data_IF_425577910881
#
_entry.id   IF_425577910881
#
_cell.length_a   1.000
_cell.length_b   1.000
_cell.length_c   1.000
_cell.angle_alpha   90.00
_cell.angle_beta   90.00
_cell.angle_gamma   90.00
#
_symmetry.space_group_name_H-M   'P 1'
#
loop_
_entity.id
_entity.type
_entity.pdbx_description
1 polymer ?
#
# COMPACT_ATOMS: atom_id res chain seq x y z
N UNK A 1 -26.44 0.25 -2.12
CA UNK A 1 -25.96 -0.85 -3.36
C UNK A 1 -26.24 -2.19 -3.21
N UNK A 2 -26.81 -2.67 -4.28
CA UNK A 2 -26.92 -4.55 -3.94
C UNK A 2 -25.70 -5.32 -4.21
N UNK A 3 -25.44 -6.31 -4.27
CA UNK A 3 -24.60 -7.66 -3.45
C UNK A 3 -23.73 -7.72 -5.16
N UNK A 4 -24.57 -7.60 -6.05
CA UNK A 4 -23.74 -7.97 -7.59
C UNK A 4 -23.11 -6.67 -8.23
N UNK A 5 -23.84 -5.85 -7.94
CA UNK A 5 -23.24 -4.41 -7.67
C UNK A 5 -21.86 -3.73 -7.17
N UNK A 6 -22.16 -4.57 -5.99
CA UNK A 6 -20.66 -4.88 -4.83
C UNK A 6 -19.52 -5.64 -5.69
N UNK A 7 -19.59 -6.62 -5.98
CA UNK A 7 -18.66 -8.33 -6.86
C UNK A 7 -18.45 -7.67 -8.00
N UNK A 8 -18.87 -6.98 -8.67
CA UNK A 8 -18.56 -6.30 -10.20
C UNK A 8 -17.19 -5.16 -10.03
N UNK A 9 -17.07 -5.01 -8.75
CA UNK A 9 -16.20 -3.85 -9.08
C UNK A 9 -14.68 -4.58 -8.80
N UNK A 10 -14.51 -5.83 -8.72
CA UNK A 10 -13.27 -6.49 -8.09
C UNK A 10 -12.96 -7.15 -9.61
N UNK A 11 -12.08 -7.03 -10.01
CA UNK A 11 -11.56 -7.02 -11.38
C UNK A 11 -10.99 -8.49 -11.38
N UNK A 12 -11.23 -9.57 -11.39
CA UNK A 12 -10.63 -10.98 -11.42
C UNK A 12 -9.69 -11.19 -12.75
N UNK A 13 -8.45 -11.38 -12.93
CA UNK A 13 -8.06 -11.79 -14.03
C UNK A 13 -7.11 -13.64 -14.06
N UNK A 14 -7.24 -14.28 -13.99
CA UNK A 14 -6.77 -15.68 -14.08
C UNK A 14 -5.54 -16.22 -14.28
N UNK A 15 -4.91 -15.33 -15.51
CA UNK A 15 -4.08 -14.90 -15.73
C UNK A 15 -2.92 -14.74 -15.01
N UNK A 16 -3.32 -14.01 -14.42
CA UNK A 16 -2.65 -13.35 -13.00
C UNK A 16 -2.49 -14.00 -11.64
N UNK A 17 -3.55 -14.78 -11.56
CA UNK A 17 -3.64 -15.97 -10.39
C UNK A 17 -1.94 -16.37 -9.93
N UNK A 18 -1.43 -15.75 -8.95
CA UNK A 18 -0.31 -15.64 -8.31
C UNK A 18 0.93 -15.19 -8.62
N UNK A 19 0.46 -14.28 -9.61
CA UNK A 19 1.49 -13.19 -10.41
C UNK A 19 1.94 -12.45 -8.59
N UNK A 20 2.60 -11.61 -8.88
CA UNK A 20 2.95 -10.53 -7.47
C UNK A 20 2.92 -8.94 -7.97
N UNK A 21 2.57 -8.02 -7.60
CA UNK A 21 2.63 -6.58 -7.58
C UNK A 21 3.28 -6.21 -6.20
N UNK A 22 3.76 -5.46 -6.56
CA UNK A 22 4.68 -4.61 -5.15
C UNK A 22 4.34 -2.97 -5.54
N UNK A 23 4.14 -2.42 -4.21
CA UNK A 23 4.55 -0.86 -4.59
C UNK A 23 5.01 -0.32 -3.07
N UNK A 24 5.78 0.24 -3.45
CA UNK A 24 6.39 1.19 -2.16
C UNK A 24 6.10 2.85 -2.34
N UNK A 25 6.38 3.36 -0.87
CA UNK A 25 6.13 4.34 -0.63
C UNK A 25 7.29 5.40 0.24
N UNK A 26 7.88 6.27 -1.19
CA UNK A 26 9.11 7.30 -0.49
C UNK A 26 8.61 8.76 0.30
N UNK A 27 9.75 8.92 0.71
CA UNK A 27 9.64 10.79 1.46
C UNK A 27 10.82 11.20 0.23
N UNK A 28 10.21 12.35 -0.13
CA UNK A 28 11.23 13.00 -0.89
C UNK A 28 12.04 14.24 0.42
N UNK A 29 13.01 14.54 0.17
CA UNK A 29 13.45 15.35 1.67
C UNK A 29 14.57 16.06 0.93
N UNK A 30 15.00 17.15 1.75
CA UNK A 30 16.00 18.15 1.65
C UNK A 30 17.37 17.84 1.94
N UNK A 31 18.61 18.29 2.07
CA UNK A 31 19.66 18.45 2.73
C UNK A 31 20.12 18.05 4.08
N UNK A 32 19.08 18.17 5.28
CA UNK A 32 18.84 17.87 6.32
C UNK A 32 18.07 16.87 7.01
N UNK A 33 17.75 16.38 5.29
CA UNK A 33 16.82 14.64 5.38
C UNK A 33 15.21 14.89 6.11
N UNK A 34 14.62 15.98 6.40
CA UNK A 34 13.32 16.60 6.33
C UNK A 34 12.94 16.24 5.21
N UNK A 35 11.24 15.69 5.29
CA UNK A 35 10.62 15.45 4.22
C UNK A 35 9.94 16.93 3.29
N UNK A 36 10.04 17.08 2.28
CA UNK A 36 9.33 18.09 1.28
C UNK A 36 8.39 18.09 0.50
N UNK A 37 7.67 18.76 0.77
CA UNK A 37 6.08 18.75 -0.26
C UNK A 37 6.75 18.81 -2.19
N UNK A 38 7.48 18.46 -2.37
CA UNK A 38 7.71 18.05 -4.07
C UNK A 38 7.50 16.80 -4.64
N UNK A 39 6.52 16.34 -4.37
CA UNK A 39 6.14 15.12 -5.14
C UNK A 39 5.14 15.61 -6.55
N UNK A 40 4.68 16.52 -6.27
CA UNK A 40 4.37 17.34 -8.00
C UNK A 40 5.64 17.55 -8.91
N UNK A 41 6.75 18.30 -8.28
CA UNK A 41 7.87 18.56 -9.10
C UNK A 41 8.90 17.06 -9.59
N UNK A 42 9.20 16.28 -8.46
CA UNK A 42 9.20 15.07 -8.96
C UNK A 42 8.63 14.01 -10.22
N UNK A 43 7.22 13.86 -9.73
CA UNK A 43 6.19 13.30 -10.79
C UNK A 43 6.34 13.76 -12.01
N UNK A 44 6.61 15.08 -12.49
CA UNK A 44 6.85 16.38 -13.84
C UNK A 44 8.22 15.48 -14.06
N UNK A 45 9.43 15.50 -13.65
CA UNK A 45 10.55 15.00 -14.08
C UNK A 45 10.60 13.78 -14.11
N UNK A 46 10.28 12.75 -13.62
CA UNK A 46 10.51 11.36 -13.57
C UNK A 46 9.66 10.53 -15.30
N UNK A 47 8.57 11.15 -15.02
CA UNK A 47 8.12 11.25 -16.36
C UNK A 47 7.52 9.64 -16.25
N UNK A 48 7.61 8.75 -15.74
CA UNK A 48 6.92 7.38 -15.58
C UNK A 48 6.05 7.00 -14.99
N UNK A 49 5.11 6.52 -15.37
CA UNK A 49 3.83 6.30 -14.83
C UNK A 49 3.76 4.95 -14.40
N UNK A 50 4.55 4.40 -13.42
CA UNK A 50 4.81 3.36 -12.32
C UNK A 50 5.12 4.32 -11.14
N UNK A 51 5.57 5.81 -11.24
CA UNK A 51 5.47 6.72 -10.64
C UNK A 51 3.95 7.74 -10.10
N UNK A 52 3.64 7.60 -8.79
CA UNK A 52 2.16 8.70 -8.73
C UNK A 52 2.69 8.82 -7.40
N UNK A 53 1.56 9.83 -6.90
CA UNK A 53 1.73 10.76 -5.90
C UNK A 53 0.88 9.66 -4.35
N UNK A 54 0.99 10.53 -3.53
CA UNK A 54 0.56 9.98 -2.16
C UNK A 54 -0.44 10.96 -1.74
N UNK A 55 -0.99 10.78 -0.12
CA UNK A 55 -1.78 11.52 0.22
C UNK A 55 -0.99 13.03 0.52
N UNK A 56 0.54 12.84 0.86
CA UNK A 56 1.40 13.66 2.12
C UNK A 56 2.06 14.07 -0.15
N UNK A 57 2.08 15.57 0.54
CA UNK A 57 3.12 16.43 -0.78
C UNK A 57 4.34 15.82 -0.92
N UNK A 58 4.72 15.32 0.49
CA UNK A 58 6.44 14.60 0.50
C UNK A 58 6.20 13.80 0.02
N UNK A 59 5.35 12.57 -0.22
CA UNK A 59 5.84 11.34 -0.47
C UNK A 59 5.35 10.96 -2.31
N UNK A 60 5.61 10.19 -2.94
CA UNK A 60 5.62 9.19 -3.88
C UNK A 60 5.54 7.84 -3.78
N UNK A 61 4.78 7.36 -4.71
CA UNK A 61 4.62 5.80 -4.81
C UNK A 61 5.32 5.32 -6.01
N UNK A 62 6.34 4.27 -5.79
CA UNK A 62 6.28 3.63 -7.22
C UNK A 62 5.62 2.01 -7.03
N UNK A 63 4.86 1.28 -8.28
CA UNK A 63 4.43 0.34 -8.63
C UNK A 63 5.01 -0.58 -9.48
N UNK A 64 4.64 -1.44 -9.23
CA UNK A 64 5.46 -2.83 -10.39
C UNK A 64 4.43 -2.96 -11.28
N UNK A 65 4.89 -3.37 -12.30
CA UNK A 65 3.50 -4.66 -13.01
C UNK A 65 3.33 -5.79 -12.27
N UNK A 66 2.44 -6.75 -12.54
CA UNK A 66 2.14 -7.85 -11.69
C UNK A 66 3.35 -9.37 -12.83
N UNK A 67 4.06 -9.62 -11.88
CA UNK A 67 5.08 -10.49 -12.53
C UNK A 67 4.67 -11.71 -11.99
N UNK A 68 5.23 -12.84 -12.26
CA UNK A 68 5.11 -14.27 -11.70
C UNK A 68 6.41 -14.94 -11.35
N UNK A 69 7.11 -14.14 -12.17
CA UNK A 69 8.64 -13.64 -12.11
C UNK A 69 9.15 -12.87 -10.73
N UNK A 70 9.59 -13.52 -9.39
CA UNK A 70 9.55 -12.73 -8.28
C UNK A 70 12.00 -11.86 -8.99
N UNK A 71 12.39 -12.55 -9.44
CA UNK A 71 13.39 -11.90 -9.90
C UNK A 71 13.50 -10.61 -11.18
N UNK A 72 12.06 -10.76 -11.85
CA UNK A 72 11.56 -9.72 -12.77
C UNK A 72 11.12 -8.67 -11.92
N UNK A 73 10.21 -8.62 -10.60
CA UNK A 73 9.87 -7.89 -9.56
C UNK A 73 11.14 -7.02 -9.22
N UNK A 74 12.15 -7.68 -8.49
CA UNK A 74 13.06 -7.33 -8.20
C UNK A 74 14.34 -6.71 -8.42
N UNK A 75 14.24 -6.71 -10.11
CA UNK A 75 14.87 -5.89 -11.26
C UNK A 75 14.23 -4.39 -11.62
N UNK A 76 12.68 -4.70 -11.81
CA UNK A 76 12.16 -3.00 -11.64
C UNK A 76 11.71 -2.67 -10.80
N UNK A 77 12.10 -2.87 -9.39
CA UNK A 77 12.33 -2.38 -8.19
C UNK A 77 13.67 -1.43 -8.01
N UNK A 78 14.90 -2.45 -8.11
CA UNK A 78 16.12 -1.48 -8.73
C UNK A 78 16.22 -0.56 -9.52
N UNK A 79 15.56 -0.85 -11.20
CA UNK A 79 15.95 0.30 -11.60
C UNK A 79 14.82 1.16 -11.56
N UNK A 80 13.89 0.95 -10.54
CA UNK A 80 13.27 2.47 -10.24
C UNK A 80 13.94 2.98 -9.24
N UNK A 81 14.50 2.03 -8.46
CA UNK A 81 15.45 3.11 -6.72
C UNK A 81 16.64 4.08 -8.19
N UNK A 82 17.15 3.25 -8.68
CA UNK A 82 18.07 3.88 -9.27
C UNK A 82 18.16 4.88 -10.18
N UNK A 83 16.39 4.97 -11.04
CA UNK A 83 15.72 6.73 -11.59
C UNK A 83 15.56 7.37 -10.24
N UNK A 84 14.64 6.75 -9.67
CA UNK A 84 13.83 7.81 -8.47
C UNK A 84 15.11 8.65 -7.68
N UNK A 85 16.29 7.96 -7.45
CA UNK A 85 17.46 8.61 -6.63
C UNK A 85 18.00 9.18 -7.66
N UNK A 86 18.41 9.45 -8.92
CA UNK A 86 18.85 10.63 -10.31
C UNK A 86 17.76 11.49 -10.34
N UNK A 87 16.71 11.17 -10.11
CA UNK A 87 15.74 12.46 -10.34
C UNK A 87 15.30 13.04 -9.67
N UNK A 88 15.51 12.72 -8.23
CA UNK A 88 15.88 13.72 -7.13
C UNK A 88 16.64 14.52 -6.81
N UNK A 89 17.90 13.30 -6.89
CA UNK A 89 18.89 14.80 -6.97
C UNK A 89 19.08 15.66 -7.63
N UNK A 90 18.82 15.33 -9.31
CA UNK A 90 18.63 16.55 -10.17
C UNK A 90 17.54 17.64 -9.73
N UNK A 91 17.03 17.51 -8.61
CA UNK A 91 16.02 18.69 -8.02
C UNK A 91 16.55 19.03 -6.79
N UNK A 92 17.67 18.66 -6.08
CA UNK A 92 18.49 19.28 -5.71
C UNK A 92 17.86 18.57 -3.67
N UNK A 93 17.02 17.64 -3.77
CA UNK A 93 16.70 16.46 -3.40
C UNK A 93 16.86 15.31 -3.06
N UNK A 94 16.73 14.39 -1.90
CA UNK A 94 16.80 12.94 -1.83
C UNK A 94 15.27 12.17 -1.57
N UNK A 95 15.98 10.68 -2.19
CA UNK A 95 14.51 10.55 -1.76
C UNK A 95 15.03 8.74 -0.68
N UNK A 96 13.87 9.06 0.13
CA UNK A 96 14.62 8.11 1.10
C UNK A 96 12.98 6.92 1.66
N UNK A 97 13.37 5.51 1.92
CA UNK A 97 12.85 5.13 2.24
C UNK A 97 12.79 4.87 3.88
N UNK A 98 11.49 5.58 4.29
CA UNK A 98 11.13 5.71 6.03
C UNK A 98 9.89 5.19 5.79
N UNK A 99 9.65 4.23 7.32
CA UNK A 99 8.58 3.73 7.81
C UNK A 99 7.73 5.03 8.09
N UNK A 100 8.43 5.99 8.98
CA UNK A 100 7.52 6.98 10.16
C UNK A 100 8.49 7.90 9.74
N UNK A 101 8.22 9.35 9.22
CA UNK A 101 8.72 10.48 8.91
C UNK A 101 8.13 11.70 10.12
N UNK A 102 9.92 12.31 10.61
CA UNK A 102 9.25 12.94 11.75
C UNK A 102 8.09 14.00 12.07
N UNK A 103 7.90 14.39 13.31
CA UNK A 103 6.64 14.98 13.91
C UNK A 103 6.46 16.77 13.20
N UNK A 104 7.16 17.13 12.88
CA UNK A 104 7.50 18.75 12.35
C UNK A 104 7.27 18.44 10.65
N UNK A 105 7.40 17.22 9.93
CA UNK A 105 7.29 17.52 8.67
C UNK A 105 5.99 18.18 7.75
N UNK A 106 5.92 18.57 6.91
CA UNK A 106 4.42 19.12 6.64
C UNK A 106 4.06 17.90 6.23
N UNK A 107 2.52 18.77 6.77
CA UNK A 107 1.38 18.36 5.94
C UNK A 107 0.79 18.46 4.75
N UNK A 108 1.24 18.91 4.07
CA UNK A 108 1.06 19.74 3.15
C UNK A 108 0.31 18.47 2.15
N UNK A 109 -0.86 18.34 1.00
CA UNK A 109 -1.27 17.60 0.90
C UNK A 109 -1.57 17.51 -0.95
N UNK A 110 -1.47 16.47 -1.61
CA UNK A 110 -1.35 16.83 -3.21
C UNK A 110 -2.07 17.60 -3.69
N UNK A 111 -1.78 18.21 -4.16
CA UNK A 111 -2.63 19.70 -4.94
C UNK A 111 -3.93 18.95 -6.18
N UNK A 112 -3.10 17.79 -6.60
CA UNK A 112 -4.19 17.73 -8.18
C UNK A 112 -4.99 16.34 -8.13
N UNK A 113 -5.46 16.24 -6.43
CA UNK A 113 -6.13 15.24 -6.33
C UNK A 113 -7.65 15.49 -5.95
N UNK A 114 -8.66 15.39 -6.19
CA UNK A 114 -10.30 15.71 -5.30
C UNK A 114 -10.60 14.70 -4.46
N UNK A 115 -10.18 13.71 -4.28
CA UNK A 115 -10.29 12.89 -3.03
C UNK A 115 -9.67 12.91 -2.43
N UNK A 116 -8.34 13.31 -2.38
CA UNK A 116 -7.63 13.72 -0.97
C UNK A 116 -8.40 15.07 -0.48
N UNK A 117 -8.53 16.40 -1.63
CA UNK A 117 -9.76 17.54 -1.49
C UNK A 117 -10.60 17.26 -0.64
N UNK A 118 -11.60 16.02 -0.74
CA UNK A 118 -12.78 15.60 0.12
C UNK A 118 -12.48 15.11 1.72
N UNK A 119 -11.49 13.99 1.56
CA UNK A 119 -10.88 13.47 2.60
C UNK A 119 -10.62 14.64 3.79
N UNK A 120 -9.72 15.42 3.32
CA UNK A 120 -9.12 16.45 4.52
C UNK A 120 -9.71 17.51 4.97
N UNK A 121 -10.99 17.53 4.04
CA UNK A 121 -11.83 18.74 4.81
C UNK A 121 -12.49 18.42 6.07
N UNK A 122 -12.48 16.69 5.84
CA UNK A 122 -13.57 16.17 7.24
C UNK A 122 -12.41 15.47 8.59
N UNK A 123 -11.09 15.58 8.20
CA UNK A 123 -9.88 14.71 8.87
C UNK A 123 -9.70 15.59 10.21
N UNK A 124 -9.54 15.30 11.52
CA UNK A 124 -9.22 16.02 12.55
C UNK A 124 -7.35 16.55 12.15
N UNK A 125 -7.02 16.94 12.47
CA UNK A 125 -5.09 17.65 12.37
C UNK A 125 -4.11 16.11 12.48
N UNK A 126 -4.81 15.92 13.50
CA UNK A 126 -3.75 14.72 13.90
C UNK A 126 -3.62 13.27 13.59
N UNK A 127 -4.79 13.24 12.80
CA UNK A 127 -5.60 12.16 12.11
C UNK A 127 -4.44 12.57 10.76
N UNK A 128 -4.82 14.10 10.31
CA UNK A 128 -4.00 14.02 8.81
C UNK A 128 -2.34 14.16 9.18
N UNK A 129 -2.10 14.54 10.29
CA UNK A 129 -0.50 14.33 10.56
C UNK A 129 0.15 13.15 10.18
N UNK A 130 -0.75 12.17 11.22
CA UNK A 130 -0.32 10.55 11.61
C UNK A 130 -0.87 10.05 10.02
N UNK A 131 -1.67 10.27 9.01
CA UNK A 131 -1.66 9.62 7.87
C UNK A 131 -0.44 10.17 6.80
N UNK A 132 -0.04 11.38 7.03
CA UNK A 132 1.10 12.11 6.16
C UNK A 132 2.63 11.44 6.44
N UNK A 133 2.34 11.15 7.64
CA UNK A 133 3.61 10.26 8.03
C UNK A 133 4.16 8.96 7.95
N UNK A 134 3.62 8.07 7.45
CA UNK A 134 3.52 6.92 7.96
C UNK A 134 3.57 6.69 5.95
N UNK A 135 5.04 5.85 5.78
CA UNK A 135 5.01 5.17 3.99
C UNK A 135 5.10 3.72 5.06
N UNK A 136 4.68 2.67 3.44
CA UNK A 136 4.92 1.26 3.72
C UNK A 136 5.40 0.94 2.32
N UNK A 137 5.18 -0.98 2.44
CA UNK A 137 5.27 -1.49 1.17
C UNK A 137 4.28 -2.04 0.90
N UNK A 138 3.35 -2.25 0.00
CA UNK A 138 2.04 -2.67 -0.08
C UNK A 138 2.65 -4.54 -1.17
N UNK A 139 1.95 -5.41 -1.44
CA UNK A 139 2.45 -6.33 -1.75
C UNK A 139 0.71 -7.10 -1.83
N UNK A 140 0.71 -6.89 -3.62
CA UNK A 140 -0.31 -7.75 -3.90
C UNK A 140 -0.33 -8.90 -4.91
N UNK A 141 -0.73 -10.01 -4.41
CA UNK A 141 -1.06 -11.02 -4.92
C UNK A 141 -2.74 -11.76 -5.65
N UNK A 142 -2.14 -11.81 -6.96
CA UNK A 142 -3.66 -12.19 -7.68
C UNK A 142 -3.97 -13.73 -7.38
N UNK A 143 -5.56 -12.81 -7.54
CA UNK A 143 -6.46 -14.05 -7.45
C UNK A 143 -6.98 -14.64 -8.58
N UNK A 144 -7.54 -15.78 -8.79
CA UNK A 144 -8.13 -15.92 -10.00
C UNK A 144 -10.06 -15.80 -10.36
N UNK A 145 -10.39 -15.91 -9.20
CA UNK A 145 -11.94 -15.59 -8.48
C UNK A 145 -11.81 -15.08 -7.42
N UNK A 146 -13.13 -14.71 -7.08
CA UNK A 146 -13.44 -14.09 -5.88
C UNK A 146 -13.36 -15.09 -4.09
N UNK A 147 -13.64 -16.53 -4.65
CA UNK A 147 -13.54 -17.97 -3.79
C UNK A 147 -12.16 -17.80 -3.74
N UNK A 148 -11.02 -17.73 -4.76
CA UNK A 148 -9.47 -18.22 -4.23
C UNK A 148 -8.87 -16.83 -3.34
N UNK A 149 -9.61 -15.57 -3.93
CA UNK A 149 -9.21 -14.24 -3.00
C UNK A 149 -9.93 -14.04 -1.69
N UNK A 150 -11.13 -14.72 -0.92
CA UNK A 150 -11.82 -15.35 0.01
C UNK A 150 -10.40 -16.33 0.69
N UNK A 151 -10.11 -17.26 0.51
CA UNK A 151 -9.01 -18.23 0.56
C UNK A 151 -7.87 -17.90 0.94
N UNK A 152 -7.35 -17.23 0.08
CA UNK A 152 -6.09 -16.95 0.70
C UNK A 152 -5.94 -15.56 1.54
N UNK A 153 -7.02 -14.61 1.39
CA UNK A 153 -7.04 -13.40 2.18
C UNK A 153 -7.00 -14.08 3.99
N UNK A 154 -7.97 -15.47 3.92
CA UNK A 154 -8.40 -15.88 5.43
C UNK A 154 -6.93 -16.45 6.21
N UNK A 155 -6.01 -17.09 5.06
CA UNK A 155 -5.10 -17.63 5.30
C UNK A 155 -3.93 -16.94 5.95
N UNK A 156 -3.65 -15.63 4.96
CA UNK A 156 -2.85 -14.68 5.44
C UNK A 156 -3.23 -13.64 6.78
N UNK A 157 -4.41 -14.18 7.39
CA UNK A 157 -5.30 -13.25 8.47
C UNK A 157 -5.17 -13.73 9.20
N UNK A 158 -4.70 -15.06 9.24
CA UNK A 158 -4.48 -16.53 10.33
C UNK A 158 -2.75 -16.29 10.72
N UNK A 159 -2.26 -15.51 9.73
CA UNK A 159 -1.01 -15.37 10.30
C UNK A 159 -0.51 -13.61 10.70
N UNK A 160 -1.44 -12.81 10.55
CA UNK A 160 -1.73 -11.52 10.40
C UNK A 160 -0.48 -10.96 11.32
N UNK A 161 -0.23 -11.12 12.50
CA UNK A 161 0.56 -10.79 13.73
C UNK A 161 2.13 -10.91 13.51
N UNK A 162 1.84 -12.65 12.78
CA UNK A 162 3.60 -12.80 12.03
C UNK A 162 4.22 -11.64 10.86
N UNK A 163 3.36 -11.53 10.38
CA UNK A 163 3.49 -10.32 8.78
C UNK A 163 3.65 -9.04 9.59
N UNK A 164 3.08 -8.49 10.64
CA UNK A 164 2.92 -7.23 11.29
C UNK A 164 4.37 -6.70 12.15
N UNK A 165 4.63 -8.35 12.94
CA UNK A 165 5.97 -8.40 13.35
C UNK A 165 7.66 -8.82 12.09
N UNK A 166 7.14 -8.89 11.39
CA UNK A 166 7.99 -9.10 10.18
C UNK A 166 8.13 -8.03 9.55
N UNK A 167 7.22 -7.40 9.17
CA UNK A 167 7.57 -6.31 8.35
C UNK A 167 7.93 -4.59 9.01
N UNK A 168 7.95 -4.90 10.47
CA UNK A 168 8.16 -3.75 11.20
C UNK A 168 9.59 -3.33 11.91
N UNK A 169 9.76 -2.39 10.89
CA UNK A 169 11.40 -1.70 11.39
C UNK A 169 11.06 -0.49 12.04
N UNK A 170 9.80 -0.25 12.94
CA UNK A 170 9.91 1.33 13.12
C UNK A 170 9.35 0.80 14.76
N UNK A 171 9.63 -0.18 15.42
CA UNK A 171 8.89 -0.63 16.37
C UNK A 171 7.44 -0.28 16.74
N UNK A 172 6.68 -0.73 15.76
CA UNK A 172 5.86 -0.53 16.28
C UNK A 172 4.68 0.73 15.95
N UNK A 173 5.94 1.73 15.46
CA UNK A 173 5.18 3.48 15.19
C UNK A 173 4.32 3.54 14.17
N UNK A 174 4.52 2.97 13.28
CA UNK A 174 4.30 3.13 11.77
C UNK A 174 2.53 2.15 12.20
N UNK A 175 2.59 1.49 12.56
CA UNK A 175 1.31 0.42 12.72
C UNK A 175 0.23 1.21 13.78
N UNK A 176 0.87 2.05 15.07
CA UNK A 176 0.03 2.74 15.77
C UNK A 176 -0.48 3.89 15.29
N UNK A 177 0.48 4.74 14.40
CA UNK A 177 -0.11 5.80 13.70
C UNK A 177 -0.94 5.72 12.19
N UNK A 178 -1.01 4.32 12.06
CA UNK A 178 -2.23 3.54 11.10
C UNK A 178 -3.26 3.96 11.58
N UNK A 179 -3.42 3.37 12.82
CA UNK A 179 -4.53 2.93 13.67
C UNK A 179 -5.31 4.08 14.09
N UNK A 180 -4.65 5.05 14.10
CA UNK A 180 -4.97 6.82 14.26
C UNK A 180 -5.58 6.88 13.13
N UNK A 181 -5.62 6.47 12.07
CA UNK A 181 -5.76 6.85 10.79
C UNK A 181 -7.03 5.85 10.36
N UNK A 182 -7.17 4.69 10.36
CA UNK A 182 -7.85 3.78 9.67
C UNK A 182 -8.07 2.71 11.32
N UNK A 183 -9.44 3.23 11.60
CA UNK A 183 -10.00 2.78 13.00
C UNK A 183 -10.37 1.14 12.90
N UNK A 184 -10.69 0.92 11.67
CA UNK A 184 -11.14 -0.23 11.32
C UNK A 184 -10.00 -1.08 10.54
N UNK A 185 -8.79 -0.93 10.94
CA UNK A 185 -7.62 -1.54 10.36
C UNK A 185 -7.48 -3.18 10.73
N UNK A 186 -7.86 -3.63 11.55
CA UNK A 186 -8.11 -4.97 11.63
C UNK A 186 -8.82 -5.99 11.02
N UNK A 187 -7.94 -6.60 9.60
CA UNK A 187 -9.05 -7.65 9.11
C UNK A 187 -10.09 -8.99 9.30
N UNK A 188 -11.22 -9.03 9.53
CA UNK A 188 -11.99 -10.01 10.27
C UNK A 188 -11.65 -11.18 9.19
N UNK A 189 -12.27 -12.39 9.38
CA UNK A 189 -12.07 -13.31 8.59
C UNK A 189 -13.48 -13.66 7.81
N UNK A 190 -13.53 -14.08 6.18
CA UNK A 190 -14.68 -14.15 5.75
C UNK A 190 -15.11 -15.33 5.75
N UNK A 191 -16.50 -15.46 6.13
CA UNK A 191 -16.59 -17.50 6.23
C UNK A 191 -17.27 -17.42 4.76
N UNK A 192 -18.08 -16.79 3.85
CA UNK A 192 -18.79 -16.69 2.46
C UNK A 192 -18.29 -15.52 1.84
N UNK A 193 -19.26 -15.41 0.60
CA UNK A 193 -19.16 -14.27 -0.15
C UNK A 193 -20.16 -13.51 0.40
N UNK A 194 -21.12 -14.02 1.28
CA UNK A 194 -22.61 -13.05 1.91
C UNK A 194 -22.08 -12.51 2.75
N UNK A 195 -21.27 -12.97 3.65
CA UNK A 195 -20.35 -12.48 4.53
C UNK A 195 -19.64 -11.52 4.55
N UNK A 196 -18.58 -11.60 3.22
CA UNK A 196 -17.44 -10.09 2.92
C UNK A 196 -18.46 -9.58 2.47
N UNK A 197 -19.68 -9.56 1.87
CA UNK A 197 -20.58 -7.95 1.31
C UNK A 197 -21.60 -7.40 2.66
N UNK A 198 -21.80 -8.15 3.66
CA UNK A 198 -22.15 -8.22 4.51
C UNK A 198 -20.96 -6.88 5.58
N UNK A 199 -19.83 -7.53 5.59
CA UNK A 199 -19.05 -6.52 6.02
C UNK A 199 -18.58 -5.09 5.48
N UNK A 200 -18.49 -5.64 3.82
CA UNK A 200 -18.45 -4.19 3.33
C UNK A 200 -19.75 -3.30 3.62
N UNK A 201 -20.74 -3.84 3.81
CA UNK A 201 -22.07 -2.88 4.49
C UNK A 201 -21.69 -1.85 5.88
N UNK A 202 -21.22 -2.93 6.61
CA UNK A 202 -21.32 -2.51 7.82
C UNK A 202 -20.16 -1.26 8.24
N UNK A 203 -18.76 -1.68 7.40
CA UNK A 203 -17.39 -0.70 7.52
C UNK A 203 -17.53 -0.10 5.89
N UNK A 204 -18.46 0.14 5.56
CA UNK A 204 -18.67 1.45 4.34
C UNK A 204 -17.87 1.18 3.27
N UNK A 205 -17.62 0.17 2.93
CA UNK A 205 -16.82 0.09 1.44
C UNK A 205 -17.35 -0.42 0.60
N UNK A 206 -18.62 -0.91 0.98
CA UNK A 206 -19.16 -1.36 -0.18
C UNK A 206 -19.39 -1.01 -1.69
N UNK A 207 -19.40 0.48 -1.65
CA UNK A 207 -19.69 1.87 -2.91
C UNK A 207 -18.17 1.85 -3.45
N UNK A 208 -17.25 1.54 -2.88
CA UNK A 208 -16.09 1.79 -3.15
C UNK A 208 -14.83 0.97 -2.24
N UNK A 209 -14.01 -0.36 -2.79
CA UNK A 209 -13.45 -0.88 -1.88
C UNK A 209 -11.89 -0.25 -1.41
N UNK A 210 -12.00 0.95 -2.63
CA UNK A 210 -10.60 1.72 -1.67
C UNK A 210 -10.89 2.21 -0.48
N UNK A 211 -12.02 2.09 -0.04
CA UNK A 211 -12.23 2.68 1.32
C UNK A 211 -11.89 1.53 2.57
N UNK A 212 -11.74 0.06 2.17
CA UNK A 212 -11.56 -0.91 3.14
C UNK A 212 -10.19 -0.16 3.36
N UNK A 213 -9.63 -0.32 4.23
CA UNK A 213 -8.08 0.16 5.50
C UNK A 213 -7.78 -1.23 6.38
N UNK A 214 -8.13 -2.07 5.88
CA UNK A 214 -7.49 -3.23 6.66
C UNK A 214 -6.09 -3.25 6.38
N UNK A 215 -5.41 -3.74 6.78
CA UNK A 215 -3.91 -4.60 6.65
C UNK A 215 -3.73 -5.36 5.63
N UNK A 216 -5.00 -6.60 5.41
CA UNK A 216 -4.88 -7.32 4.40
C UNK A 216 -6.44 -7.12 3.56
N UNK A 217 -6.33 -6.67 2.47
CA UNK A 217 -7.83 -6.67 2.05
C UNK A 217 -8.07 -7.07 0.70
N UNK A 218 -8.88 -7.57 0.05
CA UNK A 218 -9.16 -8.22 -1.68
C UNK A 218 -9.18 -6.45 -2.21
N UNK A 219 -8.73 -6.36 -3.02
CA UNK A 219 -8.52 -5.10 -3.83
C UNK A 219 -9.55 -5.61 -4.99
N UNK A 220 -9.86 -4.08 -5.37
CA UNK A 220 -10.51 -4.02 -6.77
C UNK A 220 -10.17 -4.69 -7.98
N UNK A 221 -8.18 -4.77 -7.99
CA UNK A 221 -7.79 -5.34 -9.07
C UNK A 221 -7.22 -6.89 -9.17
N UNK A 222 -8.54 -7.52 -8.47
CA UNK A 222 -8.52 -8.91 -8.13
C UNK A 222 -7.10 -9.36 -7.37
N UNK A 223 -6.67 -8.54 -6.60
CA UNK A 223 -5.72 -9.08 -5.45
C UNK A 223 -6.15 -9.47 -4.27
N UNK A 224 -5.39 -9.89 -3.38
CA UNK A 224 -5.04 -10.15 -2.01
C UNK A 224 -4.07 -8.93 -1.75
N UNK A 225 -4.11 -7.60 -1.59
CA UNK A 225 -3.37 -6.80 -0.72
C UNK A 225 -2.81 -6.90 0.56
N UNK A 226 -1.67 -7.02 1.10
CA UNK A 226 -0.76 -7.15 2.45
C UNK A 226 -0.24 -5.52 2.17
N UNK A 227 -0.89 -5.01 3.60
CA UNK A 227 -0.07 -3.44 3.72
C UNK A 227 0.30 -3.11 5.12
N UNK A 228 0.87 -4.01 5.80
CA UNK A 228 1.26 -4.33 7.06
C UNK A 228 2.99 -3.99 6.96
N UNK A 229 3.56 -4.20 6.03
CA UNK A 229 5.06 -4.00 5.80
C UNK A 229 5.06 -2.69 5.63
N UNK A 230 6.38 -2.58 6.30
CA UNK A 230 7.21 -1.33 6.56
C UNK A 230 8.05 -1.14 5.38
N UNK A 231 8.63 0.70 5.26
CA UNK A 231 9.42 0.66 4.71
C UNK A 231 10.87 -0.05 4.27
N UNK A 232 11.47 -0.51 3.55
CA UNK A 232 13.04 -1.03 3.48
C UNK A 232 13.21 -0.52 2.79
N UNK A 233 14.69 -0.24 1.62
CA UNK A 233 15.50 -0.78 0.81
C UNK A 233 16.71 -1.78 0.21
N UNK A 234 16.19 -2.88 1.30
CA UNK A 234 16.48 -3.93 1.62
C UNK A 234 15.64 -4.91 0.22
N UNK A 235 16.18 -5.08 -1.10
CA UNK A 235 15.32 -6.13 -1.93
C UNK A 235 15.18 -7.56 -1.44
N UNK A 236 15.69 -8.08 -0.82
CA UNK A 236 16.04 -9.34 -0.04
C UNK A 236 15.12 -9.54 1.08
N UNK A 237 14.66 -8.60 1.69
CA UNK A 237 13.35 -8.69 2.82
C UNK A 237 12.23 -8.66 1.89
N UNK A 238 12.11 -8.06 0.93
CA UNK A 238 10.99 -8.15 0.28
C UNK A 238 10.87 -9.78 -0.74
N UNK A 239 11.90 -9.89 -0.95
CA UNK A 239 11.69 -11.31 -1.17
C UNK A 239 11.36 -12.54 -0.34
N UNK A 240 11.81 -11.83 0.56
CA UNK A 240 11.78 -12.35 1.97
C UNK A 240 10.53 -12.60 1.71
N UNK A 241 9.61 -12.10 2.43
CA UNK A 241 8.42 -11.49 2.22
C UNK A 241 7.23 -12.28 1.64
N UNK A 242 7.44 -12.33 0.41
CA UNK A 242 7.02 -12.68 -1.13
C UNK A 242 6.72 -14.38 -0.95
N UNK A 243 8.03 -14.47 -0.18
CA UNK A 243 8.49 -16.04 -0.48
C UNK A 243 7.54 -16.41 1.04
N UNK A 244 7.50 -15.71 1.97
CA UNK A 244 6.53 -16.38 3.27
C UNK A 244 4.65 -16.28 2.81
N UNK A 245 4.63 -15.45 1.74
CA UNK A 245 3.12 -15.43 1.84
C UNK A 245 2.76 -16.77 0.35
N UNK A 246 3.55 -17.09 0.07
CA UNK A 246 3.19 -17.85 -1.23
C UNK A 246 3.10 -19.21 -0.24
N UNK A 247 3.92 -19.44 1.26
CA UNK A 247 3.71 -20.90 2.15
C UNK A 247 2.85 -20.54 2.81
N UNK A 248 2.20 -19.15 2.98
CA UNK A 248 0.99 -19.24 3.62
C UNK A 248 -0.43 -19.62 2.93
N UNK A 249 0.00 -18.95 1.78
CA UNK A 249 -1.51 -19.62 0.70
C UNK A 249 -1.06 -20.65 0.37
N UNK A 250 -0.28 -21.28 0.16
CA UNK A 250 -0.02 -22.94 -0.26
C UNK A 250 -0.32 -24.07 0.40
N UNK A 251 -0.21 -23.67 1.42
CA UNK A 251 -0.45 -24.50 2.81
C UNK A 251 -1.98 -25.15 3.01
N UNK A 252 -2.96 -24.32 2.54
CA UNK A 252 -4.58 -24.43 2.78
C UNK A 252 -5.19 -24.54 1.61
#
# INVERSE_FOLDING_TARGET
>A
MDKQSFFSQFRFNPVLAGAYGVEREFFLTDAHGIPVPRSQEFLARVQDPAWTYELSACQVEHRTAPEHSITKILSNLQIADAQARRTAMLMGADIVALEVAQEDMSIEIYPDNNRYKKLVKHLPKEMLRAACRVAGIHIHRGAKDLDDAISMYNNIVKCLEDFIKMGDHSQGERLRLYRQMAPNWSPPQYTSRDHFFEVACEQGFVNNPRNCWHLVRISQHGTVELRMFGMTNDLSRIHQWISVIDRVVLKY
#
